data_IF_384496979679
#
_entry.id   IF_384496979679
#
_cell.length_a   1.000
_cell.length_b   1.000
_cell.length_c   1.000
_cell.angle_alpha   90.00
_cell.angle_beta   90.00
_cell.angle_gamma   90.00
#
_symmetry.space_group_name_H-M   'P 1'
#
loop_
_entity.id
_entity.type
_entity.pdbx_description
1 polymer ?
#
# COMPACT_ATOMS: atom_id res chain seq x y z
N UNK A 1 -18.42 -17.17 -14.19
CA UNK A 1 -17.46 -18.05 -12.92
C UNK A 1 -16.37 -17.08 -12.93
N UNK A 2 -15.75 -16.21 -11.81
CA UNK A 2 -14.93 -15.84 -11.65
C UNK A 2 -13.43 -16.84 -11.76
N UNK A 3 -12.24 -16.71 -12.19
CA UNK A 3 -11.65 -17.50 -12.03
C UNK A 3 -11.08 -17.18 -10.32
N UNK A 4 -10.88 -19.29 -10.05
CA UNK A 4 -9.94 -19.38 -9.15
C UNK A 4 -8.55 -19.06 -8.92
N UNK A 5 -7.93 -17.97 -8.42
CA UNK A 5 -6.97 -18.08 -8.17
C UNK A 5 -6.41 -17.56 -6.89
N UNK A 6 -5.45 -18.65 -6.06
CA UNK A 6 -5.51 -18.63 -4.82
C UNK A 6 -5.26 -20.12 -4.10
N UNK A 7 -4.61 -20.90 -4.48
CA UNK A 7 -3.25 -21.35 -3.29
C UNK A 7 -1.95 -21.30 -4.24
N UNK A 8 -1.25 -20.51 -5.09
CA UNK A 8 0.21 -20.40 -4.97
C UNK A 8 0.62 -18.54 -5.00
N UNK A 9 1.71 -18.96 -3.98
CA UNK A 9 2.05 -17.23 -4.04
C UNK A 9 3.01 -17.00 -5.02
N UNK A 10 2.69 -15.61 -5.07
CA UNK A 10 3.46 -15.01 -6.20
C UNK A 10 4.96 -15.05 -6.36
N UNK A 11 5.24 -14.92 -5.17
CA UNK A 11 6.68 -15.05 -4.88
C UNK A 11 7.64 -16.07 -3.52
N UNK A 12 8.35 -16.82 -3.46
CA UNK A 12 8.10 -17.64 -2.45
C UNK A 12 9.69 -17.49 -1.82
N UNK A 13 9.68 -17.18 -0.68
CA UNK A 13 11.46 -17.50 -0.09
C UNK A 13 11.36 -18.45 0.39
N UNK A 14 12.09 -19.38 0.11
CA UNK A 14 12.43 -20.59 0.70
C UNK A 14 13.87 -20.96 1.40
N UNK A 15 14.22 -20.86 2.76
CA UNK A 15 15.45 -21.42 3.68
C UNK A 15 16.82 -20.80 2.80
N UNK A 16 15.84 -19.23 2.97
CA UNK A 16 17.17 -18.61 1.95
C UNK A 16 18.04 -17.47 2.56
N UNK A 17 19.11 -16.98 2.35
CA UNK A 17 19.19 -15.82 2.83
C UNK A 17 19.30 -14.80 1.98
N UNK A 18 18.85 -14.64 1.12
CA UNK A 18 18.42 -13.67 -0.35
C UNK A 18 17.59 -12.50 0.48
N UNK A 19 18.11 -11.29 0.57
CA UNK A 19 17.49 -10.28 0.09
C UNK A 19 16.28 -10.03 -1.03
N UNK A 20 14.66 -9.81 -0.75
CA UNK A 20 13.91 -9.82 -1.95
C UNK A 20 13.81 -8.31 -1.96
N UNK A 21 13.74 -7.65 -3.17
CA UNK A 21 13.60 -6.09 -3.23
C UNK A 21 12.27 -6.17 -4.42
N UNK A 22 11.11 -5.76 -4.34
CA UNK A 22 10.29 -5.67 -5.12
C UNK A 22 9.80 -4.17 -5.86
N UNK A 23 10.11 -3.00 -7.00
CA UNK A 23 10.05 -2.32 -7.24
C UNK A 23 9.32 -1.99 -8.34
N UNK A 24 8.43 -0.99 -8.47
CA UNK A 24 7.66 -0.39 -9.83
C UNK A 24 6.56 -2.08 -10.76
N UNK A 25 6.33 -2.56 -9.37
CA UNK A 25 5.86 -3.50 -9.83
C UNK A 25 4.19 -3.96 -9.46
N UNK A 26 3.71 -5.09 -9.55
CA UNK A 26 2.25 -5.90 -9.29
C UNK A 26 2.82 -6.83 -8.88
N UNK A 27 2.96 -7.44 -7.90
CA UNK A 27 3.05 -8.97 -7.10
C UNK A 27 1.83 -9.18 -6.30
N UNK A 28 1.54 -10.63 -6.46
CA UNK A 28 0.73 -11.35 -5.07
C UNK A 28 0.79 -11.95 -4.36
N UNK A 29 0.29 -12.75 -3.45
CA UNK A 29 1.54 -13.03 -1.96
C UNK A 29 2.40 -13.29 -2.26
N UNK A 30 3.07 -12.82 -1.30
CA UNK A 30 4.59 -13.17 -0.88
C UNK A 30 4.72 -13.86 0.69
N UNK A 31 5.15 -15.04 0.49
CA UNK A 31 5.81 -15.98 1.06
C UNK A 31 7.17 -15.85 1.79
N UNK A 32 7.26 -15.69 3.06
CA UNK A 32 8.46 -16.09 3.41
C UNK A 32 8.28 -17.73 4.88
N UNK A 33 9.25 -18.70 3.82
CA UNK A 33 9.46 -19.62 4.41
C UNK A 33 10.47 -19.80 4.81
N UNK A 34 10.80 -19.54 6.00
CA UNK A 34 12.10 -19.28 6.96
C UNK A 34 11.93 -20.02 8.06
N UNK A 35 13.61 -20.68 8.80
CA UNK A 35 13.24 -21.30 10.27
C UNK A 35 13.42 -19.91 10.92
N UNK A 36 12.47 -19.39 11.94
CA UNK A 36 12.74 -18.80 12.93
C UNK A 36 13.85 -18.84 13.87
N UNK A 37 14.24 -20.01 14.15
CA UNK A 37 15.34 -20.54 14.74
C UNK A 37 16.97 -20.42 14.05
N UNK A 38 16.69 -20.16 12.71
CA UNK A 38 17.95 -19.84 12.17
C UNK A 38 18.35 -18.64 11.54
N UNK A 39 18.85 -17.43 12.38
CA UNK A 39 19.80 -16.31 11.94
C UNK A 39 18.54 -15.30 12.08
N UNK A 40 19.16 -13.98 11.34
CA UNK A 40 18.48 -12.62 11.37
C UNK A 40 17.34 -13.04 10.89
N UNK A 41 16.20 -11.86 10.85
CA UNK A 41 14.79 -11.87 9.93
C UNK A 41 15.26 -11.76 8.46
N UNK A 42 14.88 -12.01 7.29
CA UNK A 42 15.03 -11.85 5.92
C UNK A 42 14.88 -10.31 5.76
N UNK A 43 15.77 -9.30 5.03
CA UNK A 43 15.15 -8.42 4.53
C UNK A 43 14.43 -8.32 3.05
N UNK A 44 12.73 -7.52 3.52
CA UNK A 44 12.16 -7.68 2.32
C UNK A 44 11.46 -5.73 1.99
N UNK A 45 12.45 -5.66 0.70
CA UNK A 45 11.77 -4.62 0.90
C UNK A 45 10.79 -4.53 -0.58
N UNK A 46 9.80 -3.73 -0.32
CA UNK A 46 8.41 -2.79 -1.45
C UNK A 46 8.88 -1.86 -1.80
N UNK A 47 8.60 -1.29 -3.00
CA UNK A 47 8.78 0.54 -3.06
C UNK A 47 8.01 0.67 -3.97
N UNK A 48 7.07 1.63 -4.40
CA UNK A 48 6.30 1.84 -5.63
C UNK A 48 5.47 0.99 -6.46
N UNK A 49 4.83 0.13 -5.60
CA UNK A 49 4.51 -1.36 -6.03
C UNK A 49 3.05 -1.67 -5.34
N UNK A 50 2.25 -2.77 -5.95
CA UNK A 50 1.12 -2.81 -5.46
C UNK A 50 2.00 -4.67 -5.17
N UNK A 51 1.28 -4.36 -3.93
CA UNK A 51 0.78 -6.26 -3.50
C UNK A 51 -0.31 -6.75 -3.22
N UNK A 52 -1.07 -7.87 -4.18
CA UNK A 52 -2.20 -7.81 -4.15
C UNK A 52 -2.87 -9.25 -3.55
N UNK A 53 -3.62 -9.53 -2.77
CA UNK A 53 -3.64 -10.91 -1.71
C UNK A 53 -5.13 -11.44 -2.70
N UNK A 54 -5.87 -10.46 -3.67
CA UNK A 54 -7.28 -10.48 -4.24
C UNK A 54 -8.13 -10.25 -2.62
N UNK A 55 -7.81 -9.75 -1.69
CA UNK A 55 -8.92 -9.72 -0.32
C UNK A 55 -8.02 -8.93 0.39
N UNK A 56 -8.84 -7.79 0.97
CA UNK A 56 -8.06 -7.24 2.24
C UNK A 56 -8.22 -8.20 3.20
N UNK A 57 -8.78 -9.50 3.40
CA UNK A 57 -8.89 -10.30 4.63
C UNK A 57 -8.02 -11.83 4.40
N UNK A 58 -7.19 -11.90 2.48
CA UNK A 58 -5.97 -12.68 2.50
C UNK A 58 -4.56 -11.94 2.76
N UNK A 59 -3.78 -13.15 3.29
CA UNK A 59 -2.20 -12.48 3.34
C UNK A 59 -1.76 -12.44 2.07
N UNK A 60 -1.28 -10.95 1.95
CA UNK A 60 -0.44 -10.53 0.73
C UNK A 60 0.49 -10.67 1.72
N UNK A 61 1.20 -10.74 2.61
CA UNK A 61 2.97 -11.02 3.14
C UNK A 61 2.95 -11.44 4.55
N UNK A 62 3.12 -12.77 4.47
CA UNK A 62 3.13 -13.77 5.56
C UNK A 62 3.82 -15.30 5.19
N UNK A 63 4.41 -15.82 6.54
CA UNK A 63 4.58 -16.93 6.11
C UNK A 63 4.24 -18.08 5.92
N UNK A 64 4.24 -19.57 5.70
CA UNK A 64 3.10 -20.85 5.67
C UNK A 64 2.74 -20.79 6.93
N UNK A 65 1.20 -21.32 6.54
CA UNK A 65 0.00 -21.20 7.21
C UNK A 65 -0.60 -20.12 8.47
N UNK A 66 -0.22 -19.26 7.56
CA UNK A 66 -0.63 -17.14 7.90
C UNK A 66 -0.02 -17.26 9.13
N UNK A 67 1.60 -17.91 9.72
CA UNK A 67 2.28 -17.53 10.02
C UNK A 67 2.74 -15.85 9.76
N UNK A 68 3.51 -15.50 10.96
CA UNK A 68 4.21 -14.13 10.30
C UNK A 68 5.44 -14.38 9.93
N UNK A 69 5.44 -13.74 9.22
CA UNK A 69 7.03 -14.05 8.07
C UNK A 69 7.98 -13.63 8.96
N UNK A 70 9.09 -14.13 8.89
CA UNK A 70 10.15 -14.21 9.53
C UNK A 70 11.36 -13.18 8.77
N UNK A 71 10.34 -11.80 8.87
CA UNK A 71 11.07 -10.87 7.76
C UNK A 71 10.78 -9.38 8.71
N UNK A 72 12.18 -8.30 8.00
CA UNK A 72 12.06 -7.00 8.17
C UNK A 72 11.44 -6.88 7.07
N UNK A 73 9.92 -6.07 7.18
CA UNK A 73 9.49 -5.67 5.98
C UNK A 73 9.79 -3.99 6.06
N UNK A 74 10.12 -3.38 4.67
CA UNK A 74 10.13 -1.99 4.39
C UNK A 74 8.95 -1.49 3.50
N UNK A 75 8.48 -1.03 3.44
CA UNK A 75 7.24 -0.60 2.72
C UNK A 75 7.26 1.48 1.80
N UNK A 76 7.72 1.63 0.76
CA UNK A 76 7.68 2.99 0.49
C UNK A 76 6.66 3.20 -0.72
N UNK A 77 5.88 3.87 -0.56
CA UNK A 77 4.89 4.45 -1.62
C UNK A 77 4.24 2.75 -2.34
N UNK A 78 3.25 2.30 -1.25
CA UNK A 78 3.10 0.78 -1.85
C UNK A 78 1.64 1.13 -1.51
N UNK A 79 0.96 0.31 -2.00
CA UNK A 79 -0.75 -0.01 -2.16
C UNK A 79 -0.27 -1.61 -1.58
N UNK A 80 -1.11 -2.29 -0.39
CA UNK A 80 -1.22 -3.54 -0.10
C UNK A 80 -2.72 -4.07 0.14
N UNK A 81 -3.25 -4.73 -1.09
CA UNK A 81 -4.43 -5.48 -0.58
C UNK A 81 -4.02 -6.91 -0.17
N UNK A 82 -4.62 -6.45 1.20
CA UNK A 82 -4.11 -7.67 1.81
C UNK A 82 -3.54 -7.77 3.62
N UNK A 83 -3.85 -8.61 4.29
CA UNK A 83 -2.99 -8.70 5.18
C UNK A 83 -1.67 -8.61 5.07
N UNK A 84 -0.87 -7.92 6.67
CA UNK A 84 0.63 -8.06 6.42
C UNK A 84 0.68 -8.72 7.80
N UNK A 85 1.47 -9.79 8.23
CA UNK A 85 1.85 -10.73 8.95
C UNK A 85 3.43 -10.94 9.20
N UNK A 86 4.13 -9.78 9.80
CA UNK A 86 5.52 -9.84 9.54
C UNK A 86 6.30 -9.78 10.72
N UNK A 87 7.28 -10.01 11.15
CA UNK A 87 8.84 -9.93 12.35
C UNK A 87 8.93 -8.78 12.46
N UNK A 88 8.85 -7.62 11.54
CA UNK A 88 9.10 -6.11 12.10
C UNK A 88 8.51 -5.65 10.84
N UNK A 89 8.15 -4.60 10.59
CA UNK A 89 8.40 -3.74 9.78
C UNK A 89 8.85 -2.05 10.32
N UNK A 90 10.52 -2.29 9.99
CA UNK A 90 11.58 -1.15 10.22
C UNK A 90 11.30 0.12 9.76
N UNK A 91 10.57 0.26 8.77
CA UNK A 91 9.94 1.55 7.97
C UNK A 91 8.69 1.26 7.10
N UNK A 92 7.48 1.92 6.80
CA UNK A 92 6.58 1.81 6.50
C UNK A 92 6.50 3.43 6.20
N UNK A 93 6.34 3.91 5.06
CA UNK A 93 6.20 5.26 4.38
C UNK A 93 5.09 5.56 3.26
N UNK A 94 4.62 7.00 3.41
CA UNK A 94 3.41 6.63 2.17
C UNK A 94 2.78 5.81 1.58
N UNK A 95 2.24 4.23 2.22
CA UNK A 95 2.03 3.48 1.76
C UNK A 95 0.76 3.53 2.35
N UNK A 96 -0.63 2.40 1.53
CA UNK A 96 -1.62 2.03 1.91
C UNK A 96 -1.50 0.58 2.19
N UNK A 97 -2.03 0.01 3.56
CA UNK A 97 -2.30 -1.70 3.96
C UNK A 97 -4.16 -1.54 4.09
N UNK A 98 -4.63 -2.49 3.10
CA UNK A 98 -6.26 -2.45 3.32
C UNK A 98 -6.83 -3.14 4.66
N UNK A 99 -5.63 -4.46 4.32
CA UNK A 99 -6.02 -4.94 5.40
C UNK A 99 -5.51 -4.97 7.00
N UNK A 100 -4.98 -5.69 7.55
CA UNK A 100 -4.40 -5.85 8.90
C UNK A 100 -2.91 -5.98 9.11
N UNK A 101 -2.22 -4.67 9.73
CA UNK A 101 -0.82 -4.92 9.65
C UNK A 101 -0.21 -5.15 11.33
N UNK A 102 0.14 -6.76 11.14
CA UNK A 102 0.51 -7.06 12.33
C UNK A 102 2.21 -7.56 12.30
N UNK A 103 3.07 -7.25 13.26
CA UNK A 103 4.37 -7.39 13.71
C UNK A 103 4.31 -7.97 15.12
N UNK A 104 5.84 -8.78 14.85
CA UNK A 104 5.83 -9.02 15.93
C UNK A 104 6.77 -8.54 16.84
N UNK A 105 8.01 -7.51 16.51
CA UNK A 105 8.53 -6.95 16.93
C UNK A 105 7.94 -5.55 16.74
N UNK A 106 7.54 -4.68 17.88
CA UNK A 106 6.45 -3.32 18.18
C UNK A 106 7.13 -2.58 18.74
N UNK A 107 8.29 -2.56 19.30
CA UNK A 107 9.02 -1.75 19.69
C UNK A 107 10.21 -1.05 19.02
N UNK A 108 9.99 -1.51 17.78
CA UNK A 108 11.18 -0.73 17.02
C UNK A 108 10.10 -0.79 15.30
N UNK A 109 10.77 0.41 14.74
CA UNK A 109 9.98 0.79 13.58
C UNK A 109 9.35 1.79 13.38
N UNK A 110 8.83 2.03 12.26
CA UNK A 110 7.62 2.89 12.39
C UNK A 110 6.68 2.67 10.97
N UNK A 111 5.45 3.20 11.18
CA UNK A 111 4.64 3.82 9.71
C UNK A 111 4.45 4.80 10.33
N UNK A 112 4.64 5.88 9.13
CA UNK A 112 4.61 7.11 8.60
C UNK A 112 4.10 7.45 7.91
N UNK A 113 3.47 8.52 7.70
CA UNK A 113 2.47 9.30 6.26
C UNK A 113 1.58 7.97 5.74
N UNK A 114 1.00 7.39 6.20
CA UNK A 114 0.79 6.24 5.89
C UNK A 114 -1.05 5.81 6.05
N UNK A 115 -1.50 4.77 5.69
CA UNK A 115 -2.78 4.14 6.06
C UNK A 115 -2.65 3.01 6.28
N UNK A 116 -3.27 2.77 7.30
CA UNK A 116 -3.65 0.97 7.84
C UNK A 116 -4.85 0.68 9.30
N UNK A 117 -5.80 -0.03 8.83
CA UNK A 117 -6.47 -0.02 9.96
C UNK A 117 -5.90 -0.04 11.45
N UNK A 118 -6.74 0.24 11.95
CA UNK A 118 -6.08 0.20 13.48
C UNK A 118 -6.79 -1.08 14.45
N UNK A 119 -7.10 -1.99 13.71
CA UNK A 119 -7.33 -3.53 13.95
C UNK A 119 -7.05 -4.17 14.89
N UNK A 120 -5.31 -3.99 14.90
CA UNK A 120 -4.73 -4.91 15.93
C UNK A 120 -3.28 -4.14 15.94
N UNK A 121 -2.31 -4.52 17.23
CA UNK A 121 -1.43 -4.23 17.66
C UNK A 121 -0.29 -4.25 16.43
N UNK A 122 0.27 -3.07 15.94
CA UNK A 122 0.96 -2.82 15.15
C UNK A 122 2.19 -1.51 15.21
N UNK A 123 2.75 -1.24 14.55
CA UNK A 123 4.16 -0.44 14.90
C UNK A 123 3.91 0.82 15.29
N UNK A 124 4.65 1.37 15.89
CA UNK A 124 3.99 3.04 16.31
C UNK A 124 4.37 3.75 14.81
N UNK A 125 3.04 4.72 15.01
CA UNK A 125 1.98 5.59 13.95
C UNK A 125 2.47 7.00 14.17
N UNK A 126 3.06 7.77 13.00
CA UNK A 126 3.75 8.94 12.84
C UNK A 126 2.57 10.06 11.53
N UNK A 127 1.83 10.37 12.08
CA UNK A 127 0.64 10.99 10.89
C UNK A 127 0.36 10.99 10.16
N UNK A 128 -0.19 9.23 10.41
CA UNK A 128 -0.89 8.30 9.54
C UNK A 128 -2.06 8.68 9.51
N UNK A 129 -2.73 8.59 8.37
CA UNK A 129 -4.64 8.56 8.17
C UNK A 129 -4.89 7.05 9.16
N UNK A 130 -6.17 7.75 9.99
CA UNK A 130 -6.89 6.57 11.12
C UNK A 130 -8.37 6.97 10.32
N UNK A 131 -9.44 6.03 11.22
CA UNK A 131 -10.84 6.13 10.87
C UNK A 131 -11.43 7.73 11.16
N UNK A 132 -12.39 7.92 10.43
CA UNK A 132 -12.90 7.48 9.61
C UNK A 132 -12.74 7.28 8.40
N UNK A 133 -11.47 7.94 8.44
CA UNK A 133 -11.00 7.82 6.59
C UNK A 133 -10.78 6.44 5.72
N UNK A 134 -11.08 5.74 4.74
CA UNK A 134 -10.60 4.76 4.39
C UNK A 134 -9.95 4.56 2.91
N UNK A 135 -9.37 4.23 2.42
CA UNK A 135 -8.95 3.94 0.92
C UNK A 135 -10.20 3.80 0.05
N UNK A 136 -10.44 4.86 -0.74
CA UNK A 136 -11.39 4.52 -1.73
C UNK A 136 -10.35 4.45 -3.43
N UNK A 137 -10.41 2.85 -3.65
CA UNK A 137 -9.89 2.95 -5.25
C UNK A 137 -10.78 2.91 -6.40
N UNK A 138 -10.55 3.70 -7.52
CA UNK A 138 -11.65 3.69 -8.51
C UNK A 138 -11.67 2.09 -9.17
N UNK A 139 -10.53 0.92 -9.11
CA UNK A 139 -10.99 -0.56 -8.66
C UNK A 139 -9.90 -1.02 -7.78
N UNK A 140 -10.34 -2.33 -7.20
CA UNK A 140 -9.64 -2.96 -7.09
C UNK A 140 -9.52 -4.67 -7.98
N UNK A 141 -10.23 -4.45 -8.95
CA UNK A 141 -9.89 -5.63 -9.76
C UNK A 141 -8.68 -5.81 -10.80
N UNK A 142 -7.71 -6.39 -10.75
CA UNK A 142 -6.73 -6.66 -11.22
C UNK A 142 -7.10 -6.61 -13.19
N UNK A 143 -6.06 -5.49 -13.87
CA UNK A 143 -6.86 -5.55 -15.36
C UNK A 143 -7.87 -4.66 -15.46
N UNK A 144 -7.93 -3.23 -14.69
CA UNK A 144 -8.87 -2.76 -14.92
C UNK A 144 -7.81 -1.65 -15.20
N UNK A 145 -7.65 -0.64 -15.76
CA UNK A 145 -7.32 0.42 -16.21
C UNK A 145 -7.01 1.56 -14.62
N UNK A 146 -8.37 1.97 -14.58
CA UNK A 146 -8.22 2.09 -12.82
C UNK A 146 -7.56 1.72 -11.51
N UNK A 147 -6.79 0.16 -11.70
CA UNK A 147 -6.25 -0.54 -10.73
C UNK A 147 -5.73 0.09 -9.34
N UNK A 148 -6.08 -0.17 -8.69
CA UNK A 148 -5.30 0.76 -7.45
C UNK A 148 -5.17 1.95 -7.34
N UNK A 149 -5.38 2.64 -8.70
CA UNK A 149 -5.46 4.33 -8.16
C UNK A 149 -6.90 4.36 -7.22
N UNK A 150 -6.43 5.80 -6.38
CA UNK A 150 -7.92 6.45 -5.83
C UNK A 150 -8.49 6.84 -6.28
N UNK A 151 -9.35 6.37 -5.84
CA UNK A 151 -10.68 7.33 -6.58
C UNK A 151 -10.93 8.87 -6.27
N UNK A 152 -11.24 9.96 -7.17
CA UNK A 152 -11.52 10.94 -7.07
C UNK A 152 -11.73 11.88 -5.38
N UNK A 153 -12.82 10.67 -5.03
CA UNK A 153 -13.74 11.27 -3.84
C UNK A 153 -13.05 10.21 -2.92
N UNK A 154 -11.64 10.16 -2.71
CA UNK A 154 -11.02 9.95 -1.78
C UNK A 154 -11.03 11.01 -0.72
N UNK A 155 -10.80 9.97 0.56
CA UNK A 155 -10.66 11.27 1.88
C UNK A 155 -9.45 11.79 1.84
N UNK A 156 -9.18 13.17 1.82
CA UNK A 156 -8.08 13.89 1.74
C UNK A 156 -6.78 13.78 2.59
N UNK A 157 -7.19 13.29 3.46
CA UNK A 157 -6.39 12.41 4.44
C UNK A 157 -5.74 11.29 3.94
N UNK A 158 -5.76 10.40 2.71
CA UNK A 158 -5.48 9.51 2.07
C UNK A 158 -4.95 10.10 0.66
N UNK A 159 -6.00 11.17 0.14
CA UNK A 159 -5.62 11.32 -1.03
C UNK A 159 -4.44 12.45 -1.05
N UNK A 160 -4.57 13.40 0.07
CA UNK A 160 -3.14 14.17 -0.09
C UNK A 160 -2.10 13.81 1.30
N UNK A 161 -2.46 12.26 1.70
CA UNK A 161 -1.48 12.41 2.95
C UNK A 161 -0.55 12.18 3.28
N UNK A 162 0.48 11.85 2.30
CA UNK A 162 1.84 11.70 1.92
C UNK A 162 2.91 12.74 2.70
N UNK A 163 4.00 12.26 2.93
CA UNK A 163 4.68 13.70 3.54
C UNK A 163 4.74 14.32 2.44
N UNK A 164 4.65 14.97 1.82
CA UNK A 164 4.47 16.04 1.03
C UNK A 164 3.73 16.33 0.25
N UNK A 165 2.58 16.01 0.72
CA UNK A 165 1.27 16.31 0.50
C UNK A 165 0.64 15.28 -0.83
N UNK A 166 1.09 14.84 -1.32
CA UNK A 166 0.59 13.48 -2.76
C UNK A 166 0.11 12.80 -1.86
N UNK A 167 -0.38 12.01 -2.95
CA UNK A 167 -1.28 10.60 -2.59
C UNK A 167 -0.48 9.80 -2.04
N UNK A 168 -1.16 8.81 -0.91
CA UNK A 168 -0.74 7.62 -0.30
C UNK A 168 -0.96 6.50 -1.22
N UNK A 169 0.27 5.52 -1.01
CA UNK A 169 0.09 3.88 -1.87
C UNK A 169 0.99 4.19 -3.28
N UNK A 170 0.79 3.42 -4.25
CA UNK A 170 1.72 3.29 -5.30
C UNK A 170 1.70 4.09 -6.48
N UNK A 171 0.38 5.19 -5.98
CA UNK A 171 0.62 5.93 -7.57
C UNK A 171 1.28 7.25 -6.66
N UNK A 172 1.92 7.68 -6.08
CA UNK A 172 2.04 8.63 -4.92
C UNK A 172 2.82 9.70 -6.35
N UNK A 173 3.80 9.10 -6.74
CA UNK A 173 4.87 9.57 -7.94
C UNK A 173 4.25 10.03 -9.06
N UNK A 174 2.86 9.85 -9.55
CA UNK A 174 1.74 10.41 -10.29
C UNK A 174 1.88 12.16 -9.68
N UNK A 175 1.70 12.21 -8.76
CA UNK A 175 1.32 13.29 -8.18
C UNK A 175 0.30 13.98 -8.79
N UNK A 176 -0.72 13.28 -8.72
CA UNK A 176 -2.10 13.48 -9.37
C UNK A 176 -3.26 14.10 -8.20
N UNK A 177 -2.91 15.02 -7.20
CA UNK A 177 -3.72 15.90 -6.68
C UNK A 177 -2.95 17.37 -6.90
N UNK A 178 -1.71 16.93 -6.74
CA UNK A 178 -0.98 18.33 -7.23
C UNK A 178 -1.65 18.54 -8.63
N UNK A 179 -1.33 17.76 -9.86
CA UNK A 179 -1.60 17.99 -10.92
C UNK A 179 -2.82 18.47 -11.01
N UNK A 180 -3.91 17.60 -10.80
CA UNK A 180 -5.06 18.20 -10.96
C UNK A 180 -5.21 20.10 -10.22
N UNK A 181 -4.69 20.00 -8.78
CA UNK A 181 -4.82 21.26 -8.07
C UNK A 181 -4.15 22.62 -9.16
N UNK A 182 -3.35 22.28 -10.04
CA UNK A 182 -2.77 22.96 -10.94
C UNK A 182 -3.36 23.48 -11.86
N UNK A 183 -4.00 22.66 -12.62
CA UNK A 183 -5.17 22.74 -13.28
C UNK A 183 -6.23 23.71 -13.35
N UNK A 184 -6.62 23.10 -11.74
CA UNK A 184 -7.89 24.40 -11.27
C UNK A 184 -7.97 25.28 -11.13
N UNK A 185 -6.66 25.53 -10.70
CA UNK A 185 -5.47 26.85 -10.68
C UNK A 185 -6.00 27.86 -12.26
N UNK A 186 -4.98 27.00 -12.86
CA UNK A 186 -4.97 27.28 -13.98
C UNK A 186 -6.35 28.37 -14.81
N UNK A 187 -7.04 26.99 -14.34
CA UNK A 187 -8.49 27.41 -15.28
C UNK A 187 -8.74 28.35 -15.09
N UNK A 188 -8.65 28.76 -13.27
CA UNK A 188 -9.13 29.83 -12.48
C UNK A 188 -8.94 31.45 -13.06
N UNK A 189 -7.59 31.10 -13.38
CA UNK A 189 -6.64 32.53 -13.94
C UNK A 189 -7.43 32.83 -15.42
N UNK A 190 -7.49 31.54 -16.22
CA UNK A 190 -7.14 31.81 -17.73
C UNK A 190 -8.29 31.51 -18.34
N UNK A 191 -9.78 31.28 -17.57
CA UNK A 191 -11.18 31.07 -18.05
C UNK A 191 -11.44 32.43 -18.10
N UNK A 192 -12.54 33.09 -20.17
CA UNK A 192 -12.73 33.88 -19.86
C UNK A 192 -14.28 34.49 -19.07
N UNK A 193 -14.20 35.91 -19.44
CA UNK A 193 -15.31 36.21 -18.10
C UNK A 193 -16.72 35.61 -18.75
N UNK A 194 -17.51 35.04 -17.94
CA UNK A 194 -19.17 34.19 -18.84
C UNK A 194 -19.18 33.17 -19.02
N UNK A 195 -17.76 32.18 -18.39
CA UNK A 195 -17.83 31.19 -18.60
C UNK A 195 -17.06 30.27 -17.81
N UNK A 196 -17.81 29.28 -17.50
CA UNK A 196 -17.27 28.16 -15.75
C UNK A 196 -16.76 26.91 -17.03
N UNK A 197 -16.09 26.55 -16.42
CA UNK A 197 -14.91 25.04 -16.30
C UNK A 197 -14.93 24.34 -15.73
N UNK A 198 -15.36 23.25 -15.55
CA UNK A 198 -15.54 22.18 -14.90
C UNK A 198 -14.75 20.88 -15.12
N UNK A 199 -13.77 20.24 -14.20
CA UNK A 199 -12.89 19.64 -14.57
C UNK A 199 -13.66 17.87 -14.40
N UNK A 200 -13.81 17.26 -15.62
CA UNK A 200 -14.57 15.82 -15.46
C UNK A 200 -13.66 14.90 -15.92
N UNK A 201 -12.70 13.95 -15.17
CA UNK A 201 -12.10 13.27 -14.52
C UNK A 201 -12.99 11.54 -15.50
N UNK A 202 -12.01 11.07 -16.42
CA UNK A 202 -12.65 9.74 -17.10
C UNK A 202 -12.20 8.24 -16.28
N UNK A 203 -12.96 7.84 -15.38
CA UNK A 203 -12.73 6.53 -14.59
C UNK A 203 -12.65 5.21 -15.72
#
# INVERSE_FOLDING_TARGET
MPPRWGEEPSVELRRTTARLRVEHSIVGTIVVDQDETKGNPLTVEILDSIVDATSHDLPAVTAPEDRFAHAELTLRRCTVLGDVRVHALPLGENSIVTGCLHTLRRDTGCLRYSYAPVSHPGPPRYRCATDPARPHFTSTRYGHPGYCQLHTACDPLISTGAEDGAELGAFHDLYQPQSLSNLVGHLAEYVPLGVEAAVITAT
#
